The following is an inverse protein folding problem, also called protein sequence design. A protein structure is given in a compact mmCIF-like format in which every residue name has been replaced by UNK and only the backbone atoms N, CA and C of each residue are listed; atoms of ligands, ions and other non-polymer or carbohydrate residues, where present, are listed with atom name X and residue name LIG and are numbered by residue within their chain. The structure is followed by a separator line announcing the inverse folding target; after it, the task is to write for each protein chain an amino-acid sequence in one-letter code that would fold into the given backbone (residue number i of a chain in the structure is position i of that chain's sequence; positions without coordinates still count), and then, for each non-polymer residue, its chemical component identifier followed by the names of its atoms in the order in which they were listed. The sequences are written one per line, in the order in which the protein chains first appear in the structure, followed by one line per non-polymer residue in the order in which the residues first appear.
data_IF_368729541237
#
_entry.id   IF_368729541237
#
_cell.length_a   1.000
_cell.length_b   1.000
_cell.length_c   1.000
_cell.angle_alpha   90.00
_cell.angle_beta   90.00
_cell.angle_gamma   90.00
#
_symmetry.space_group_name_H-M   'P 1'
#
loop_
_entity.id
_entity.type
_entity.pdbx_description
1 polymer ?
#
# COMPACT_ATOMS: atom_id res chain seq x y z
N UNK A 1 11.15 17.20 -12.77
CA UNK A 1 11.43 18.23 -12.87
C UNK A 1 12.59 17.77 -11.69
N UNK A 2 13.70 17.90 -12.40
CA UNK A 2 15.15 17.58 -11.50
C UNK A 2 15.40 18.95 -11.05
N UNK A 3 15.81 18.98 -9.54
CA UNK A 3 15.96 19.69 -8.68
C UNK A 3 17.49 19.45 -8.10
N UNK A 4 18.31 20.73 -8.57
CA UNK A 4 19.80 19.81 -7.84
C UNK A 4 20.13 20.63 -7.04
N UNK A 5 20.07 19.53 -6.04
CA UNK A 5 20.45 20.36 -4.38
C UNK A 5 21.71 20.59 -3.93
N UNK A 6 22.47 21.50 -3.51
CA UNK A 6 23.44 21.62 -3.25
C UNK A 6 23.83 21.53 -1.94
N UNK A 7 24.94 20.26 -1.48
CA UNK A 7 25.41 19.84 0.43
C UNK A 7 26.68 20.77 0.11
N UNK A 8 27.06 21.30 1.16
CA UNK A 8 28.38 22.15 1.17
C UNK A 8 28.70 21.43 2.42
N UNK A 9 29.81 20.80 2.23
CA UNK A 9 30.84 20.25 3.31
C UNK A 9 31.40 20.40 3.41
N UNK A 10 32.06 21.13 4.22
CA UNK A 10 33.67 21.78 4.46
C UNK A 10 34.11 20.77 4.77
N UNK A 11 35.28 20.13 4.09
CA UNK A 11 36.49 19.36 4.14
C UNK A 11 37.58 20.19 4.70
N UNK A 12 38.63 19.95 5.64
CA UNK A 12 39.52 20.20 6.44
C UNK A 12 40.88 20.74 5.43
N UNK A 13 40.84 20.75 4.12
CA UNK A 13 41.75 21.14 3.25
C UNK A 13 41.44 22.47 2.00
N UNK A 14 40.04 23.10 2.43
CA UNK A 14 40.01 24.07 1.47
C UNK A 14 39.61 23.84 0.14
N UNK A 15 39.15 22.79 -0.31
CA UNK A 15 38.69 22.83 -1.50
C UNK A 15 37.12 22.70 -1.42
N UNK A 16 36.63 23.19 -1.67
CA UNK A 16 34.99 23.22 -1.97
C UNK A 16 34.69 22.54 -3.04
N UNK A 17 34.30 21.35 -2.30
CA UNK A 17 33.87 19.71 -3.05
C UNK A 17 32.37 20.12 -3.43
N UNK A 18 31.31 20.87 -4.49
CA UNK A 18 29.92 20.88 -4.55
C UNK A 18 29.87 19.55 -4.85
N UNK A 19 29.10 18.78 -3.93
CA UNK A 19 28.43 17.65 -4.60
C UNK A 19 26.89 17.73 -4.92
N UNK A 20 26.93 18.08 -6.75
CA UNK A 20 25.39 17.94 -7.00
C UNK A 20 24.14 16.53 -6.56
N UNK A 21 23.67 16.46 -6.08
CA UNK A 21 22.76 15.48 -5.68
C UNK A 21 21.12 15.58 -6.80
N UNK A 22 21.39 14.85 -7.82
CA UNK A 22 20.53 14.76 -8.28
C UNK A 22 19.38 14.22 -7.55
N UNK A 23 17.81 14.89 -7.25
CA UNK A 23 16.64 14.09 -6.81
C UNK A 23 15.46 14.23 -8.04
N UNK A 24 14.65 13.13 -8.02
CA UNK A 24 13.52 13.79 -8.18
C UNK A 24 12.30 14.05 -7.73
N UNK A 25 11.39 14.72 -7.75
CA UNK A 25 9.74 15.13 -7.28
C UNK A 25 9.28 13.44 -7.59
N UNK A 26 8.97 12.73 -6.65
CA UNK A 26 8.47 11.37 -6.78
C UNK A 26 7.38 11.16 -5.46
N UNK A 27 6.22 10.57 -6.11
CA UNK A 27 5.51 10.01 -5.53
C UNK A 27 5.62 8.69 -4.47
N UNK A 28 5.57 8.75 -3.11
CA UNK A 28 6.04 7.44 -2.44
C UNK A 28 4.78 6.94 -1.48
N UNK A 29 4.53 5.97 -1.50
CA UNK A 29 3.65 5.26 -0.18
C UNK A 29 4.01 5.76 1.09
N UNK A 30 3.74 6.49 1.64
CA UNK A 30 4.12 6.92 3.27
C UNK A 30 3.51 5.69 3.85
N UNK A 31 2.24 5.74 3.79
CA UNK A 31 1.10 4.54 4.87
C UNK A 31 -0.15 4.06 3.95
N UNK A 32 -0.36 2.96 4.27
CA UNK A 32 -1.41 2.72 3.39
C UNK A 32 -2.67 3.41 2.91
N UNK A 33 -2.73 3.28 1.79
CA UNK A 33 -3.68 4.75 1.14
C UNK A 33 -3.17 5.92 1.55
N UNK A 34 -2.09 6.23 1.99
CA UNK A 34 -1.49 7.50 1.80
C UNK A 34 -0.25 7.46 1.30
N UNK A 35 -0.28 8.37 -0.14
CA UNK A 35 0.70 8.59 -0.74
C UNK A 35 1.22 10.03 -0.76
N UNK A 36 2.35 10.57 -0.47
CA UNK A 36 3.11 12.24 -0.34
C UNK A 36 4.41 11.90 -1.55
N UNK A 37 4.30 13.45 -2.03
CA UNK A 37 5.58 13.64 -2.58
C UNK A 37 6.80 13.88 -1.79
N UNK A 38 8.10 13.35 -2.34
CA UNK A 38 8.89 13.64 -2.05
C UNK A 38 10.26 13.92 -2.93
N UNK A 39 11.50 14.42 -2.68
CA UNK A 39 12.42 14.55 -3.17
C UNK A 39 13.37 13.15 -3.02
N UNK A 40 13.23 12.25 -4.02
CA UNK A 40 13.99 11.03 -4.22
C UNK A 40 15.46 11.18 -4.77
N UNK A 41 16.28 10.75 -4.08
CA UNK A 41 17.78 11.02 -4.73
C UNK A 41 18.19 9.03 -4.47
N UNK A 42 19.33 8.96 -5.51
CA UNK A 42 19.79 7.47 -5.50
C UNK A 42 20.44 7.40 -4.53
N UNK A 43 21.31 8.30 -4.25
CA UNK A 43 22.22 8.88 -3.40
C UNK A 43 21.99 9.38 -1.86
N UNK A 44 22.66 9.26 -0.44
CA UNK A 44 22.34 9.31 0.82
C UNK A 44 22.33 10.82 0.58
N UNK A 45 22.00 11.80 1.46
CA UNK A 45 21.85 13.29 1.47
C UNK A 45 20.68 13.94 1.28
N UNK A 46 19.64 13.82 0.62
CA UNK A 46 18.26 14.09 0.76
C UNK A 46 17.56 13.22 1.04
N UNK A 47 17.93 11.93 1.42
CA UNK A 47 16.85 10.91 2.21
C UNK A 47 18.51 10.12 2.92
N UNK A 48 18.30 9.90 3.74
CA UNK A 48 19.34 9.28 4.61
C UNK A 48 19.70 7.83 4.21
N UNK A 49 18.32 6.85 3.77
CA UNK A 49 18.42 5.50 3.34
C UNK A 49 17.48 5.86 1.88
N UNK A 50 17.77 5.74 0.96
CA UNK A 50 16.79 5.53 -0.14
C UNK A 50 16.47 4.40 -0.46
N UNK A 51 17.18 3.59 -0.53
CA UNK A 51 16.98 2.08 0.02
C UNK A 51 16.75 1.75 -2.17
N UNK A 52 17.57 2.31 -2.88
CA UNK A 52 17.51 2.48 -4.15
C UNK A 52 17.94 0.98 -5.03
N UNK A 53 18.18 0.59 -4.05
CA UNK A 53 18.69 -1.31 -4.71
C UNK A 53 17.65 -1.84 -4.93
N UNK A 54 16.16 -1.73 -4.27
CA UNK A 54 14.99 -2.19 -4.45
C UNK A 54 14.08 -1.35 -5.03
N UNK A 55 14.15 0.04 -4.79
CA UNK A 55 13.02 1.25 -5.14
C UNK A 55 13.19 1.41 -6.75
N UNK A 56 14.35 1.02 -7.08
CA UNK A 56 15.09 1.58 -8.82
C UNK A 56 13.75 0.07 -9.43
N UNK A 57 13.51 -0.88 -9.30
CA UNK A 57 12.42 -1.80 -10.08
C UNK A 57 11.14 -1.20 -9.71
N UNK A 58 10.58 -0.35 -8.73
CA UNK A 58 9.74 0.43 -9.08
C UNK A 58 9.79 1.77 -9.57
N UNK A 59 10.90 1.95 -9.77
CA UNK A 59 10.68 3.55 -10.63
C UNK A 59 11.14 3.24 -11.82
N UNK A 60 11.86 2.40 -12.48
CA UNK A 60 12.48 2.29 -14.17
C UNK A 60 11.36 1.40 -14.26
N UNK A 61 10.90 0.37 -13.59
CA UNK A 61 10.12 -0.66 -14.93
C UNK A 61 8.45 -0.10 -14.85
N UNK A 62 8.18 -0.12 -15.67
CA UNK A 62 6.38 0.65 -15.95
C UNK A 62 5.48 -0.17 -15.49
N UNK A 63 4.29 0.38 -14.52
CA UNK A 63 3.24 -0.39 -13.95
C UNK A 63 3.94 -1.69 -13.11
N UNK A 64 5.26 -1.48 -12.47
CA UNK A 64 5.55 -2.67 -11.52
C UNK A 64 4.44 -2.62 -10.19
N UNK A 65 4.89 -3.60 -9.62
CA UNK A 65 4.01 -3.57 -8.33
C UNK A 65 4.61 -4.04 -7.68
N UNK A 66 4.97 -4.24 -5.87
CA UNK A 66 5.86 -4.53 -5.28
C UNK A 66 4.72 -5.19 -3.93
N UNK A 67 4.67 -6.39 -3.38
CA UNK A 67 4.41 -6.89 -2.41
C UNK A 67 4.80 -6.41 -0.78
N UNK A 68 4.56 -5.86 -0.13
CA UNK A 68 4.70 -5.51 0.78
C UNK A 68 4.37 -6.48 2.78
N UNK A 69 5.39 -6.78 3.40
CA UNK A 69 5.01 -7.45 4.26
C UNK A 69 6.36 -7.75 5.26
N UNK A 70 6.25 -8.16 6.75
CA UNK A 70 6.70 -8.25 7.61
C UNK A 70 7.21 -9.73 7.76
N UNK A 71 8.86 -10.12 8.76
CA UNK A 71 9.28 -11.20 8.61
C UNK A 71 9.03 -11.02 10.20
N UNK A 72 8.66 -9.98 11.09
CA UNK A 72 8.15 -10.38 12.22
C UNK A 72 6.88 -9.26 12.80
N UNK A 73 6.09 -9.87 13.29
CA UNK A 73 4.75 -9.02 13.70
C UNK A 73 4.51 -9.42 15.16
N UNK A 74 4.25 -8.60 15.83
CA UNK A 74 3.66 -8.11 17.13
C UNK A 74 2.20 -7.83 17.61
N UNK A 75 1.78 -8.12 16.71
CA UNK A 75 -0.06 -7.96 16.47
C UNK A 75 -0.82 -8.94 16.98
N UNK A 76 -1.57 -9.46 17.80
CA UNK A 76 -2.48 -10.00 18.05
C UNK A 76 -3.52 -10.66 16.96
N UNK A 77 -3.14 -10.38 15.20
CA UNK A 77 -3.91 -10.80 14.31
C UNK A 77 -2.87 -10.03 13.00
N UNK A 78 -2.79 -11.02 11.99
CA UNK A 78 -2.09 -10.73 11.06
C UNK A 78 -2.43 -9.68 10.06
N UNK A 79 -1.96 -8.00 9.46
CA UNK A 79 -2.60 -7.53 8.82
C UNK A 79 -1.63 -6.69 8.33
N UNK A 80 -0.31 -7.15 8.38
CA UNK A 80 1.11 -7.22 7.72
C UNK A 80 0.74 -7.28 6.17
N UNK A 81 -0.13 -7.13 5.36
CA UNK A 81 -0.12 -7.21 3.66
C UNK A 81 -0.32 -6.12 3.09
N UNK A 82 0.51 -5.43 1.89
CA UNK A 82 0.18 -4.40 1.26
C UNK A 82 0.78 -4.15 -0.14
N UNK A 83 -0.22 -3.81 -1.42
CA UNK A 83 0.31 -4.18 -2.51
C UNK A 83 0.71 -2.64 -2.71
N UNK A 84 1.69 -1.95 -3.24
CA UNK A 84 1.97 -0.25 -3.68
C UNK A 84 2.65 -0.96 -5.48
N UNK A 85 2.33 0.31 -5.98
CA UNK A 85 2.85 0.52 -7.55
C UNK A 85 3.80 1.37 -7.83
N UNK A 86 3.89 2.35 -6.18
CA UNK A 86 4.90 3.48 -6.09
C UNK A 86 6.16 3.26 -4.92
N UNK A 87 7.06 3.83 -5.01
CA UNK A 87 8.16 3.60 -3.96
C UNK A 87 7.88 4.00 -2.33
N UNK A 88 8.01 3.07 -1.27
CA UNK A 88 7.33 2.92 -0.04
C UNK A 88 8.45 3.40 1.03
N UNK A 89 8.06 3.82 1.67
CA UNK A 89 8.19 4.24 3.01
C UNK A 89 8.63 2.86 3.93
N UNK A 90 9.78 2.52 4.22
CA UNK A 90 10.18 1.15 5.73
C UNK A 90 8.75 1.62 6.40
N UNK A 91 7.79 2.82 6.93
CA UNK A 91 7.08 2.67 7.97
C UNK A 91 5.79 2.23 7.33
N UNK A 92 5.52 2.43 5.87
CA UNK A 92 4.21 1.82 5.60
C UNK A 92 3.19 1.05 6.17
N UNK A 93 4.30 -0.71 6.31
CA UNK A 93 3.84 -1.59 7.58
C UNK A 93 5.36 -1.17 8.44
N UNK A 94 5.27 -1.49 9.68
CA UNK A 94 6.21 -2.10 10.77
C UNK A 94 7.09 -3.14 10.61
N UNK A 95 8.37 -2.98 9.98
CA UNK A 95 9.54 -3.71 9.67
C UNK A 95 9.09 -4.61 8.45
N UNK A 96 8.57 -3.61 7.72
CA UNK A 96 8.17 -4.07 6.08
C UNK A 96 9.51 -4.36 5.21
N UNK A 97 9.08 -5.47 4.11
CA UNK A 97 10.37 -5.62 3.35
C UNK A 97 9.42 -5.64 1.91
N UNK A 98 9.98 -5.37 0.62
CA UNK A 98 9.45 -4.58 -0.65
C UNK A 98 9.76 -5.81 -1.15
N UNK A 99 8.64 -6.58 -1.57
CA UNK A 99 9.26 -7.50 -2.74
C UNK A 99 8.93 -7.03 -3.96
N UNK A 100 9.05 -6.44 -4.93
CA UNK A 100 8.52 -6.19 -6.26
C UNK A 100 8.36 -7.33 -6.98
N UNK A 101 7.52 -7.63 -8.08
CA UNK A 101 7.26 -8.55 -8.55
C UNK A 101 8.52 -8.85 -9.84
N UNK A 102 8.79 -7.76 -10.52
CA UNK A 102 9.65 -7.83 -11.81
C UNK A 102 10.86 -7.19 -10.96
N UNK A 103 12.10 -7.53 -11.36
CA UNK A 103 13.59 -6.85 -10.99
C UNK A 103 14.14 -6.60 -12.90
N UNK A 104 15.14 -5.29 -12.47
CA UNK A 104 15.77 -5.49 -13.72
C UNK A 104 17.29 -5.83 -13.71
N UNK A 105 17.99 -6.64 -14.29
CA UNK A 105 19.19 -6.64 -14.00
C UNK A 105 20.24 -5.85 -14.15
N UNK A 106 21.70 -5.99 -13.62
CA UNK A 106 22.27 -4.56 -14.27
C UNK A 106 22.92 -4.91 -14.98
N UNK A 107 22.85 -4.64 -16.41
CA UNK A 107 23.53 -5.40 -17.64
C UNK A 107 24.31 -3.93 -18.48
N UNK A 108 25.41 -4.49 -18.67
CA UNK A 108 26.11 -3.56 -19.18
C UNK A 108 25.85 -3.00 -20.95
N UNK A 109 24.81 -3.81 -20.64
CA UNK A 109 23.61 -3.26 -22.46
C UNK A 109 22.78 -2.46 -22.83
N UNK A 110 22.30 -1.65 -23.15
CA UNK A 110 21.67 -0.42 -22.95
C UNK A 110 20.00 -1.13 -22.55
N UNK A 111 19.68 -2.34 -23.13
CA UNK A 111 18.63 -3.21 -23.09
C UNK A 111 18.38 -3.77 -21.87
N UNK A 112 17.52 -2.76 -20.99
CA UNK A 112 16.95 -3.36 -19.67
C UNK A 112 16.35 -4.81 -19.39
N UNK A 113 16.95 -5.58 -19.15
CA UNK A 113 16.14 -6.80 -18.95
C UNK A 113 15.64 -7.10 -18.18
N UNK A 114 13.87 -6.90 -17.77
CA UNK A 114 13.20 -7.14 -16.76
C UNK A 114 12.90 -8.62 -17.07
N UNK A 115 13.37 -9.12 -15.86
CA UNK A 115 12.72 -10.52 -15.21
C UNK A 115 11.65 -10.85 -14.01
N UNK A 116 10.86 -11.72 -13.96
CA UNK A 116 10.08 -12.37 -12.92
C UNK A 116 10.97 -12.58 -11.88
N UNK A 117 10.87 -11.61 -10.70
CA UNK A 117 11.49 -11.61 -9.22
C UNK A 117 11.24 -13.00 -8.28
N UNK A 118 10.94 -14.25 -8.83
CA UNK A 118 11.04 -15.50 -8.32
C UNK A 118 12.06 -16.45 -8.43
N UNK A 119 12.53 -16.99 -7.58
CA UNK A 119 13.34 -18.26 -7.79
C UNK A 119 13.09 -19.32 -8.73
N UNK A 120 13.92 -19.74 -9.60
CA UNK A 120 13.73 -20.61 -10.61
C UNK A 120 13.62 -22.25 -10.04
N UNK A 121 13.45 -22.77 -8.94
CA UNK A 121 12.93 -23.27 -7.98
C UNK A 121 11.85 -23.48 -7.87
N UNK A 122 10.97 -22.08 -7.45
CA UNK A 122 9.60 -22.01 -7.17
C UNK A 122 9.10 -21.35 -8.24
N UNK A 123 9.34 -21.25 -9.27
CA UNK A 123 8.76 -21.22 -10.78
C UNK A 123 8.53 -22.29 -11.30
N UNK A 124 9.48 -23.07 -11.18
CA UNK A 124 9.62 -24.99 -11.45
C UNK A 124 8.08 -25.67 -11.32
N UNK A 125 8.86 -25.18 -9.29
CA UNK A 125 7.91 -26.13 -8.31
C UNK A 125 6.28 -25.47 -9.11
N UNK A 126 6.02 -24.47 -9.22
CA UNK A 126 4.78 -23.94 -9.50
C UNK A 126 4.03 -24.11 -11.09
N UNK A 127 5.15 -24.85 -12.56
CA UNK A 127 4.74 -25.05 -13.34
C UNK A 127 4.40 -26.37 -13.56
N UNK A 128 4.99 -27.14 -13.01
CA UNK A 128 5.22 -28.82 -12.74
C UNK A 128 3.68 -28.98 -11.71
N UNK A 129 3.29 -28.36 -10.39
CA UNK A 129 2.27 -28.71 -9.45
C UNK A 129 1.17 -28.11 -10.68
N UNK A 130 0.39 -27.15 -11.49
CA UNK A 130 -0.51 -27.25 -12.08
C UNK A 130 -0.06 -27.49 -13.48
N UNK A 131 0.69 -28.08 -14.33
CA UNK A 131 1.14 -27.70 -15.60
C UNK A 131 0.71 -26.85 -16.54
N UNK A 132 0.47 -26.02 -15.84
CA UNK A 132 0.42 -24.77 -17.06
C UNK A 132 1.60 -23.56 -16.27
N UNK A 133 1.93 -22.44 -16.70
CA UNK A 133 2.44 -21.29 -17.09
C UNK A 133 1.54 -19.93 -16.69
N UNK A 134 1.75 -19.92 -14.90
CA UNK A 134 0.90 -18.84 -14.60
C UNK A 134 2.01 -17.44 -14.50
N UNK A 135 0.98 -15.91 -15.26
CA UNK A 135 2.37 -14.87 -15.40
C UNK A 135 2.57 -14.15 -13.57
N UNK A 136 3.47 -13.42 -13.37
CA UNK A 136 3.61 -13.39 -12.00
C UNK A 136 2.72 -12.24 -11.36
N UNK A 137 1.91 -12.00 -12.00
CA UNK A 137 0.82 -10.87 -11.59
C UNK A 137 -0.69 -12.39 -11.02
N UNK A 138 -0.77 -12.94 -11.53
CA UNK A 138 -1.81 -14.01 -11.44
C UNK A 138 -0.89 -14.98 -10.13
N UNK A 139 0.43 -15.00 -10.32
CA UNK A 139 1.13 -15.84 -8.74
C UNK A 139 0.95 -14.98 -7.72
N UNK A 140 1.10 -13.37 -7.73
CA UNK A 140 0.85 -12.80 -6.70
C UNK A 140 -0.42 -12.44 -6.28
N UNK A 141 -1.56 -12.02 -7.32
CA UNK A 141 -2.77 -12.46 -7.11
C UNK A 141 -3.26 -13.76 -5.93
N UNK A 142 -2.61 -14.64 -6.21
CA UNK A 142 -2.72 -16.03 -5.13
C UNK A 142 -2.38 -16.26 -3.76
N UNK A 143 -1.04 -15.20 -4.07
CA UNK A 143 -0.38 -14.78 -2.73
C UNK A 143 -1.26 -13.98 -2.12
N UNK A 144 -1.71 -13.22 -2.72
CA UNK A 144 -2.47 -11.72 -1.80
C UNK A 144 -3.71 -12.07 -1.17
N UNK A 145 -4.27 -13.30 -2.04
CA UNK A 145 -5.50 -13.74 -1.74
C UNK A 145 -5.31 -14.62 -0.24
N UNK A 146 -4.13 -15.37 -0.43
CA UNK A 146 -3.66 -16.38 0.65
C UNK A 146 -3.22 -15.17 1.71
N UNK A 147 -3.00 -14.62 2.10
CA UNK A 147 -2.71 -13.27 3.18
C UNK A 147 -3.63 -12.20 3.34
N UNK A 148 -4.10 -12.51 2.80
CA UNK A 148 -5.97 -12.00 2.68
C UNK A 148 -7.04 -12.56 3.52
N UNK A 149 -6.88 -14.02 3.66
CA UNK A 149 -7.80 -15.00 4.14
C UNK A 149 -7.52 -15.38 5.74
N UNK A 150 -9.08 -14.91 6.57
CA UNK A 150 -9.09 -15.11 8.13
C UNK A 150 -8.65 -16.51 8.50
N UNK A 151 -9.01 -17.60 7.49
CA UNK A 151 -8.69 -18.57 7.93
C UNK A 151 -6.92 -19.18 7.69
N UNK A 152 -6.30 -18.53 6.86
CA UNK A 152 -5.59 -18.28 6.97
C UNK A 152 -4.72 -17.96 7.84
N UNK A 153 -5.07 -16.60 8.15
CA UNK A 153 -4.45 -15.44 8.86
C UNK A 153 -4.21 -16.43 11.08
N UNK A 154 -5.80 -16.78 10.85
CA UNK A 154 -5.81 -17.54 12.66
C UNK A 154 -5.41 -19.33 12.32
N UNK A 155 -5.06 -19.54 11.22
CA UNK A 155 -4.27 -21.17 11.69
C UNK A 155 -2.91 -20.97 11.50
N UNK A 156 -2.57 -20.27 10.82
CA UNK A 156 -0.74 -19.97 10.53
C UNK A 156 -0.33 -18.62 11.41
N UNK A 157 -1.25 -18.06 12.43
CA UNK A 157 -1.11 -16.83 13.66
C UNK A 157 0.48 -17.14 14.05
N UNK A 158 1.21 -18.40 14.71
CA UNK A 158 1.65 -18.46 15.43
C UNK A 158 2.93 -18.20 14.81
N UNK A 159 2.95 -18.98 13.72
CA UNK A 159 4.09 -18.59 12.61
C UNK A 159 4.23 -17.32 11.70
N UNK A 160 3.13 -16.50 11.94
CA UNK A 160 3.22 -15.36 11.00
C UNK A 160 3.92 -13.93 12.22
N UNK A 161 4.37 -14.75 13.68
CA UNK A 161 4.68 -13.71 14.47
C UNK A 161 5.94 -13.66 14.50
N UNK A 162 6.56 -15.13 13.76
CA UNK A 162 8.13 -14.70 13.97
C UNK A 162 8.54 -15.29 13.12
N UNK A 163 8.07 -15.23 11.39
CA UNK A 163 8.84 -15.31 10.26
C UNK A 163 7.85 -15.00 9.14
N UNK A 164 8.80 -14.66 8.09
CA UNK A 164 7.91 -14.42 6.73
C UNK A 164 6.53 -15.62 6.49
N UNK A 165 5.61 -15.22 6.23
CA UNK A 165 4.27 -15.84 5.50
C UNK A 165 4.56 -16.73 4.90
N UNK A 166 4.52 -17.94 5.08
CA UNK A 166 4.46 -18.88 4.31
C UNK A 166 3.32 -19.55 3.28
N UNK A 167 3.63 -19.63 2.25
CA UNK A 167 2.01 -19.62 1.48
C UNK A 167 1.94 -21.35 1.10
N UNK A 168 0.56 -21.37 1.45
CA UNK A 168 0.17 -22.92 1.08
C UNK A 168 -0.28 -22.64 -0.31
N UNK A 169 0.15 -23.64 -1.45
CA UNK A 169 -0.35 -24.13 -2.46
C UNK A 169 -1.67 -24.96 -2.31
N UNK A 170 -3.01 -24.66 -2.69
CA UNK A 170 -4.06 -25.47 -3.28
C UNK A 170 -3.10 -26.77 -4.90
N UNK A 171 -3.89 -28.31 -4.36
CA UNK A 171 -3.43 -28.89 -5.28
C UNK A 171 -4.40 -28.77 -6.60
N UNK A 172 -5.38 -28.45 -6.55
CA UNK A 172 -6.54 -28.24 -7.52
C UNK A 172 -6.70 -26.82 -8.18
N UNK A 173 -5.96 -27.08 -9.78
CA UNK A 173 -5.27 -25.73 -10.03
C UNK A 173 -6.71 -24.81 -10.64
N UNK A 174 -8.29 -25.21 -10.71
CA UNK A 174 -8.92 -24.32 -10.64
C UNK A 174 -9.66 -23.30 -9.11
N UNK A 175 -8.58 -23.95 -8.28
CA UNK A 175 -9.06 -23.36 -6.96
C UNK A 175 -8.09 -22.39 -7.00
N UNK A 176 -6.89 -22.80 -7.90
CA UNK A 176 -5.70 -21.64 -7.74
C UNK A 176 -6.18 -20.76 -8.12
N UNK A 177 -6.40 -20.75 -9.84
CA UNK A 177 -7.17 -19.55 -10.59
C UNK A 177 -7.79 -18.70 -9.96
N UNK A 178 -9.26 -19.27 -9.27
CA UNK A 178 -10.26 -18.49 -8.38
C UNK A 178 -9.63 -17.81 -7.43
N UNK A 179 -8.94 -17.85 -6.36
CA UNK A 179 -8.26 -17.26 -5.61
C UNK A 179 -7.33 -16.67 -6.15
N UNK A 180 -6.60 -16.85 -6.92
CA UNK A 180 -6.14 -15.79 -8.08
C UNK A 180 -6.32 -14.61 -8.56
N UNK A 181 -7.65 -14.90 -9.01
CA UNK A 181 -8.70 -13.91 -9.24
C UNK A 181 -9.10 -12.68 -8.33
N UNK A 182 -9.52 -13.20 -6.86
CA UNK A 182 -9.47 -12.83 -6.45
C UNK A 182 -8.71 -12.19 -5.73
N UNK A 183 -7.39 -12.47 -5.22
CA UNK A 183 -6.77 -11.54 -5.05
C UNK A 183 -5.74 -10.12 -5.83
N UNK A 184 -5.93 -10.39 -7.11
CA UNK A 184 -6.19 -10.40 -8.63
C UNK A 184 -6.38 -9.14 -8.38
N UNK A 185 -8.17 -9.04 -7.82
CA UNK A 185 -9.55 -7.65 -8.04
C UNK A 185 -9.07 -7.24 -6.76
N UNK A 186 -8.56 -7.65 -5.19
CA UNK A 186 -8.02 -6.99 -4.27
C UNK A 186 -7.01 -6.05 -4.35
N UNK A 187 -5.47 -6.78 -5.31
CA UNK A 187 -4.98 -5.70 -5.42
C UNK A 187 -5.32 -4.74 -5.98
N UNK A 188 -6.30 -4.79 -7.45
CA UNK A 188 -6.12 -3.32 -8.29
C UNK A 188 -7.55 -2.45 -7.20
N UNK A 189 -7.70 -3.58 -6.37
CA UNK A 189 -8.60 -2.42 -4.77
C UNK A 189 -8.06 -1.33 -4.44
N UNK A 190 -6.75 -2.27 -3.30
CA UNK A 190 -5.98 -1.59 -2.65
C UNK A 190 -4.91 -0.74 -3.43
N UNK A 191 -4.62 -0.75 -4.79
CA UNK A 191 -3.71 0.08 -5.70
C UNK A 191 -5.11 1.21 -6.18
N UNK A 192 -6.05 1.56 -5.74
CA UNK A 192 -7.13 2.56 -6.21
C UNK A 192 -7.22 2.57 -7.81
N UNK A 193 -7.13 1.20 -8.69
CA UNK A 193 -7.14 1.23 -10.00
C UNK A 193 -8.31 1.09 -10.26
N UNK A 194 -9.27 0.13 -9.60
CA UNK A 194 -10.70 -0.13 -9.76
C UNK A 194 -11.13 0.15 -8.85
N UNK A 195 -12.47 0.45 -8.46
CA UNK A 195 -13.26 0.70 -7.20
C UNK A 195 -13.99 -0.34 -6.93
N UNK A 196 -14.41 -0.96 -6.18
CA UNK A 196 -15.21 -2.30 -6.17
C UNK A 196 -16.99 -1.43 -6.32
N UNK A 197 -17.27 -2.85 -7.09
CA UNK A 197 -19.02 -2.40 -7.25
C UNK A 197 -19.50 -3.40 -6.35
N UNK A 198 -19.60 -1.93 -5.68
CA UNK A 198 -20.43 -1.98 -4.21
C UNK A 198 -21.53 -1.62 -4.06
N UNK A 199 -22.17 -1.34 -2.66
CA UNK A 199 -23.62 0.40 -2.63
C UNK A 199 -22.70 1.44 -2.75
N UNK A 200 -23.25 2.22 -3.78
CA UNK A 200 -22.78 3.56 -3.81
C UNK A 200 -22.94 4.21 -2.91
N UNK A 201 -23.32 4.24 -1.22
CA UNK A 201 -23.56 5.35 -0.66
C UNK A 201 -22.77 4.99 0.57
N UNK A 202 -21.62 3.42 0.23
CA UNK A 202 -20.94 3.11 1.57
C UNK A 202 -19.68 3.97 1.15
N UNK A 203 -19.30 5.22 2.12
CA UNK A 203 -18.90 6.11 2.70
C UNK A 203 -18.75 6.87 1.78
N UNK A 204 -19.75 7.86 1.48
CA UNK A 204 -20.35 8.99 0.78
C UNK A 204 -20.37 9.95 1.73
N UNK A 205 -19.59 11.22 1.36
CA UNK A 205 -18.87 11.74 2.40
C UNK A 205 -20.96 13.29 2.04
N UNK A 206 -20.82 13.11 3.04
CA UNK A 206 -21.92 14.33 3.06
C UNK A 206 -21.80 15.47 3.59
N UNK A 207 -22.06 16.49 3.47
CA UNK A 207 -21.29 18.06 4.29
C UNK A 207 -22.75 18.96 4.45
N UNK A 208 -23.24 19.24 6.05
CA UNK A 208 -24.41 20.69 5.82
C UNK A 208 -23.65 22.15 6.13
N UNK A 209 -24.20 22.98 5.71
CA UNK A 209 -23.63 23.93 6.15
C UNK A 209 -23.79 24.86 7.37
N UNK A 210 -23.21 25.15 8.36
CA UNK A 210 -22.61 25.48 9.87
C UNK A 210 -23.68 26.55 9.66
N UNK A 211 -23.94 27.13 10.91
CA UNK A 211 -24.98 28.71 11.31
C UNK A 211 -24.18 29.57 10.83
N UNK A 212 -23.25 29.36 9.97
CA UNK A 212 -22.70 30.91 8.89
C UNK A 212 -23.24 30.48 7.25
N UNK A 213 -23.66 29.37 7.36
CA UNK A 213 -23.94 29.44 5.41
C UNK A 213 -23.42 28.38 4.96
N UNK A 214 -21.61 28.39 5.89
CA UNK A 214 -20.79 28.22 4.95
C UNK A 214 -20.26 26.49 5.42
N UNK A 215 -19.84 25.74 4.36
CA UNK A 215 -19.46 24.49 4.36
C UNK A 215 -18.21 24.64 5.06
N UNK A 216 -18.26 23.90 6.52
CA UNK A 216 -16.92 23.56 6.92
C UNK A 216 -16.06 22.39 6.15
N UNK A 217 -14.75 22.72 5.23
CA UNK A 217 -13.98 21.37 5.16
C UNK A 217 -12.44 21.23 5.51
N UNK A 218 -12.62 22.03 7.03
CA UNK A 218 -11.56 21.78 7.76
C UNK A 218 -11.74 20.67 8.51
N UNK A 219 -10.35 19.77 8.90
CA UNK A 219 -10.90 18.69 9.92
C UNK A 219 -10.27 18.87 11.37
N UNK A 220 -11.49 18.45 11.79
CA UNK A 220 -10.85 19.24 13.43
C UNK A 220 -11.17 17.98 14.41
N UNK A 221 -12.10 17.54 14.74
CA UNK A 221 -12.91 16.60 16.03
C UNK A 221 -13.41 15.45 14.80
N UNK A 222 -12.34 14.67 14.80
CA UNK A 222 -12.36 13.34 14.22
C UNK A 222 -13.45 12.14 15.40
N UNK A 223 -14.67 12.20 15.08
CA UNK A 223 -15.16 10.87 15.69
C UNK A 223 -16.14 10.39 14.89
N UNK A 224 -16.66 8.67 15.50
CA UNK A 224 -17.29 8.00 14.91
C UNK A 224 -18.42 7.53 15.84
N UNK A 225 -19.66 7.49 14.97
CA UNK A 225 -21.00 7.27 15.42
C UNK A 225 -21.17 5.76 15.21
N UNK A 226 -21.02 4.88 16.18
CA UNK A 226 -21.72 3.69 15.87
C UNK A 226 -23.13 2.83 15.55
N UNK A 227 -24.15 4.23 16.23
CA UNK A 227 -25.58 3.69 16.17
C UNK A 227 -25.67 4.56 14.91
N UNK A 228 -25.00 5.13 14.12
CA UNK A 228 -25.52 5.36 12.78
C UNK A 228 -24.42 4.97 11.69
N UNK A 229 -23.48 4.11 12.06
CA UNK A 229 -22.39 3.99 11.09
C UNK A 229 -21.69 5.13 10.32
N UNK A 230 -21.39 6.26 11.06
CA UNK A 230 -20.98 7.75 10.51
C UNK A 230 -19.72 8.00 10.82
N UNK A 231 -18.88 8.17 10.19
CA UNK A 231 -17.49 8.86 10.60
C UNK A 231 -17.19 10.26 10.50
N UNK A 232 -17.16 11.06 11.06
CA UNK A 232 -17.33 12.51 11.29
C UNK A 232 -15.85 13.15 11.00
N UNK A 233 -15.51 13.84 10.32
CA UNK A 233 -14.11 14.74 10.15
C UNK A 233 -14.24 16.04 10.70
N UNK A 234 -15.22 16.77 11.01
CA UNK A 234 -15.77 17.84 11.89
C UNK A 234 -17.08 17.73 12.32
N UNK A 235 -17.56 18.84 12.83
CA UNK A 235 -19.02 18.85 12.92
C UNK A 235 -19.98 18.65 11.52
N UNK A 236 -19.68 19.66 10.60
CA UNK A 236 -20.36 19.26 9.77
C UNK A 236 -20.83 18.40 8.65
N UNK A 237 -19.81 18.24 8.54
CA UNK A 237 -19.42 16.38 7.49
C UNK A 237 -19.17 15.27 7.70
N UNK A 238 -19.14 14.47 7.17
CA UNK A 238 -19.24 12.69 7.62
C UNK A 238 -19.59 12.30 6.24
N UNK A 239 -18.88 11.19 6.30
CA UNK A 239 -18.71 9.55 5.65
C UNK A 239 -19.62 8.96 6.31
N UNK A 240 -20.83 8.30 5.45
CA UNK A 240 -22.28 7.57 6.03
C UNK A 240 -22.01 6.10 5.42
N UNK A 241 -22.46 5.00 6.04
CA UNK A 241 -22.34 3.77 6.24
C UNK A 241 -21.44 3.06 6.41
N UNK A 242 -20.24 3.80 7.25
CA UNK A 242 -18.81 3.10 7.47
C UNK A 242 -18.89 2.22 8.68
N UNK A 243 -19.53 1.07 8.16
CA UNK A 243 -19.18 -0.01 9.74
C UNK A 243 -18.25 0.09 10.80
N UNK A 244 -18.13 -0.59 11.79
CA UNK A 244 -17.29 -0.24 12.74
C UNK A 244 -16.22 -1.44 12.44
N UNK A 245 -16.68 -1.87 11.69
CA UNK A 245 -15.13 -3.19 11.35
C UNK A 245 -14.52 -2.12 10.02
N UNK A 246 -15.23 -1.36 8.95
CA UNK A 246 -14.19 -0.62 8.39
C UNK A 246 -13.60 0.74 9.24
N UNK A 247 -14.23 1.04 10.28
CA UNK A 247 -13.78 2.35 10.68
C UNK A 247 -12.48 1.65 11.82
N UNK A 248 -12.44 0.52 12.27
CA UNK A 248 -11.49 0.16 12.92
C UNK A 248 -10.75 -1.01 12.38
N UNK A 249 -10.81 -0.88 10.79
CA UNK A 249 -9.82 -1.60 9.82
C UNK A 249 -8.58 -1.21 10.32
N UNK A 250 -7.82 -2.08 10.03
CA UNK A 250 -5.96 -1.91 10.12
C UNK A 250 -5.21 -2.74 9.03
N UNK A 251 -4.14 -1.89 8.80
CA UNK A 251 -2.82 -2.90 7.77
C UNK A 251 -1.78 -2.03 8.24
N UNK A 252 -1.40 -3.45 8.77
CA UNK A 252 -0.25 -3.42 10.00
C UNK A 252 -0.89 -3.03 11.63
N UNK A 253 0.07 -2.35 12.08
CA UNK A 253 -0.35 -1.16 12.84
C UNK A 253 -1.35 -0.14 12.79
N UNK A 254 -1.21 0.44 11.34
CA UNK A 254 -2.04 1.56 10.88
C UNK A 254 -3.60 1.39 10.89
N UNK A 255 -3.97 1.97 11.63
CA UNK A 255 -5.94 2.23 11.35
C UNK A 255 -6.34 2.99 10.66
N UNK A 256 -6.25 3.06 9.27
CA UNK A 256 -6.54 3.39 8.01
C UNK A 256 -6.99 4.44 8.38
N UNK A 257 -8.41 4.85 8.37
CA UNK A 257 -9.26 6.29 8.86
C UNK A 257 -8.97 6.72 9.30
N UNK A 258 -8.98 6.60 10.94
CA UNK A 258 -8.71 7.38 12.12
C UNK A 258 -7.71 7.87 11.61
N UNK A 259 -6.74 7.64 11.61
CA UNK A 259 -4.79 7.45 11.53
C UNK A 259 -4.71 9.05 10.31
N UNK A 260 -5.42 8.39 8.90
CA UNK A 260 -5.30 9.24 8.26
C UNK A 260 -5.98 11.29 8.13
N UNK A 261 -7.00 10.95 8.94
CA UNK A 261 -7.73 11.93 9.51
C UNK A 261 -7.01 13.03 10.31
N UNK A 262 -6.89 12.17 11.36
CA UNK A 262 -6.07 13.15 12.82
C UNK A 262 -4.82 13.41 12.28
N UNK A 263 -3.83 13.06 11.59
CA UNK A 263 -2.72 13.31 10.98
C UNK A 263 -2.95 14.38 10.34
N UNK A 264 -4.03 14.65 9.92
CA UNK A 264 -4.97 16.20 8.96
C UNK A 264 -5.37 17.23 9.60
N UNK A 265 -5.75 16.92 10.64
CA UNK A 265 -6.47 17.59 11.83
C UNK A 265 -5.71 19.10 11.48
N UNK A 266 -6.53 20.09 11.08
CA UNK A 266 -6.72 21.44 11.02
C UNK A 266 -5.97 21.80 9.58
N UNK A 267 -6.14 21.04 8.98
CA UNK A 267 -6.44 21.22 7.39
C UNK A 267 -7.57 21.26 6.24
N UNK A 268 -8.01 21.88 5.69
CA UNK A 268 -8.78 22.50 4.84
C UNK A 268 -8.90 20.42 4.08
N UNK A 269 -9.69 19.93 3.90
CA UNK A 269 -9.89 18.55 3.07
C UNK A 269 -10.27 18.68 1.76
N UNK A 270 -9.96 19.27 0.35
CA UNK A 270 -10.07 19.43 -0.76
C UNK A 270 -11.38 17.98 -1.57
N UNK A 271 -11.79 18.32 -2.19
CA UNK A 271 -12.88 17.39 -2.93
C UNK A 271 -12.08 16.06 -3.40
N UNK A 272 -10.73 15.98 -4.07
CA UNK A 272 -10.28 14.94 -4.68
C UNK A 272 -10.05 14.42 -2.85
N UNK A 273 -9.83 14.83 -2.61
CA UNK A 273 -9.07 14.13 -0.71
C UNK A 273 -10.53 13.71 -0.18
N UNK A 274 -11.60 14.08 0.17
CA UNK A 274 -12.91 13.65 -0.11
C UNK A 274 -12.98 12.01 -1.11
N UNK A 275 -13.27 12.18 -2.15
CA UNK A 275 -13.11 11.02 -3.37
C UNK A 275 -12.62 10.10 -2.96
N UNK A 276 -11.18 10.69 -2.33
CA UNK A 276 -9.66 9.30 -2.36
C UNK A 276 -10.44 8.59 -0.94
N UNK A 277 -10.96 9.06 -0.18
CA UNK A 277 -11.12 8.69 1.41
C UNK A 277 -12.72 7.66 0.95
N UNK A 278 -13.36 8.42 0.15
CA UNK A 278 -14.58 7.81 -0.11
C UNK A 278 -13.89 5.81 -1.12
N UNK A 279 -13.25 6.18 -2.03
CA UNK A 279 -13.04 5.17 -2.26
C UNK A 279 -12.36 4.24 -1.38
N UNK A 280 -11.36 4.54 -0.80
CA UNK A 280 -11.16 3.94 0.36
C UNK A 280 -11.61 2.95 1.80
N UNK A 281 -12.85 3.89 1.47
CA UNK A 281 -13.67 3.59 3.03
C UNK A 281 -14.41 2.10 1.46
N UNK A 282 -14.84 2.60 0.49
CA UNK A 282 -14.99 1.37 -0.38
C UNK A 282 -14.36 0.17 -0.46
N UNK A 283 -13.12 0.58 -0.82
CA UNK A 283 -12.05 -0.22 -0.35
C UNK A 283 -12.14 -1.68 0.34
N UNK A 284 -11.83 -1.19 1.93
CA UNK A 284 -11.90 -1.80 3.08
C UNK A 284 -13.06 -2.20 3.27
N UNK A 285 -13.97 -2.06 2.95
CA UNK A 285 -15.85 -2.53 2.79
C UNK A 285 -15.66 -4.10 2.48
N UNK A 286 -15.38 -3.67 0.93
CA UNK A 286 -14.83 -4.71 0.24
C UNK A 286 -14.02 -6.05 0.27
N UNK A 287 -12.33 -5.28 0.85
CA UNK A 287 -11.85 -6.71 1.51
C UNK A 287 -12.43 -6.87 2.44
N UNK A 288 -12.88 -6.72 3.43
CA UNK A 288 -13.56 -7.34 4.82
C UNK A 288 -14.70 -8.51 4.21
N UNK A 289 -15.37 -8.05 3.08
CA UNK A 289 -16.06 -9.00 2.88
C UNK A 289 -15.60 -10.04 2.26
N UNK A 290 -14.07 -9.60 1.60
CA UNK A 290 -13.65 -10.89 0.35
C UNK A 290 -12.91 -11.67 1.81
N UNK A 291 -12.19 -11.31 2.46
CA UNK A 291 -11.52 -12.06 3.38
C UNK A 291 -12.47 -12.64 4.30
N UNK A 292 -13.70 -12.66 4.39
CA UNK A 292 -14.52 -13.81 5.02
C UNK A 292 -14.67 -14.80 4.08
N UNK A 293 -14.75 -15.32 2.75
CA UNK A 293 -14.50 -15.94 2.10
C UNK A 293 -13.54 -16.75 2.11
#
# INVERSE_FOLDING_TARGET
MEINLQSKLNNKNNNKLIFFISCSLVLVSTRPFDNRFTYYSKNRGVIIRPGYKIMKHILEIQNNIALITTRLSKTDRFSHAFVTSKISELSIIPLGYVFPIYIQEDSETPERVKKENFKNKFRHFLDVKYNKKFTAEEILGYIYAILYSNIYRDRFYEHLQIDFPKIIFVDNSDIFVTLGKLGTDLINSHLVKVVPTININIGKCFSFLDETLKQNSIIEKVFYKEETNELYYNQTSRFINVSKEVYNYTIGSWQTLKSYLTYRKGREMPSKEVEHLEKVIKTIHYTIGIQKK
#
